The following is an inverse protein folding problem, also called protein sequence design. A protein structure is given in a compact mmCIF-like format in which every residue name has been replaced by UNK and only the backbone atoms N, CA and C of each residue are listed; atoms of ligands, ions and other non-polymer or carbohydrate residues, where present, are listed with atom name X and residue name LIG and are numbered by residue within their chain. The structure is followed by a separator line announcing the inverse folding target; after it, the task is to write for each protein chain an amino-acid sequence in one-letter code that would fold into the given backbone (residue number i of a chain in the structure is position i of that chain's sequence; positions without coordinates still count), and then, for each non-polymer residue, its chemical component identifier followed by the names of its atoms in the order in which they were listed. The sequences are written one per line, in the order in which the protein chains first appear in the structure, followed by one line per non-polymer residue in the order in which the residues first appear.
data_IF_935561490005
#
_entry.id   IF_935561490005
#
_cell.length_a   1.000
_cell.length_b   1.000
_cell.length_c   1.000
_cell.angle_alpha   90.00
_cell.angle_beta   90.00
_cell.angle_gamma   90.00
#
_symmetry.space_group_name_H-M   'P 1'
#
loop_
_entity.id
_entity.type
_entity.pdbx_description
1 polymer ?
#
# COMPACT_ATOMS: atom_id res chain seq x y z
N UNK A 1 -5.64 -15.95 -5.50
CA UNK A 1 -5.75 -14.76 -4.77
C UNK A 1 -5.18 -13.16 -5.98
N UNK A 2 -6.11 -12.50 -5.44
CA UNK A 2 -5.61 -11.11 -6.52
C UNK A 2 -4.30 -10.25 -5.98
N UNK A 3 -3.14 -10.63 -6.93
CA UNK A 3 -1.76 -10.34 -6.44
C UNK A 3 -1.93 -8.96 -7.00
N UNK A 4 -1.43 -7.88 -6.08
CA UNK A 4 -0.87 -6.78 -6.73
C UNK A 4 0.66 -6.25 -6.66
N UNK A 5 0.63 -5.30 -7.23
CA UNK A 5 1.90 -4.67 -7.03
C UNK A 5 1.97 -3.63 -5.75
N UNK A 6 2.82 -3.89 -4.30
CA UNK A 6 2.67 -3.04 -2.67
C UNK A 6 2.82 -1.57 -3.22
N UNK A 7 3.99 -1.32 -3.95
CA UNK A 7 3.98 -0.18 -4.58
C UNK A 7 3.19 0.78 -4.63
N UNK A 8 2.48 0.72 -5.98
CA UNK A 8 1.50 1.20 -6.35
C UNK A 8 0.19 0.97 -6.24
N UNK A 9 0.24 -0.31 -5.80
CA UNK A 9 -1.23 -0.32 -5.57
C UNK A 9 -1.98 -1.21 -7.10
N UNK A 10 -1.58 -1.15 -7.79
CA UNK A 10 -2.70 -2.07 -9.14
C UNK A 10 -2.18 -3.44 -9.39
N UNK A 11 -3.37 -3.64 -9.55
CA UNK A 11 -3.29 -5.87 -9.89
C UNK A 11 -2.28 -5.87 -10.61
N UNK A 12 -1.22 -7.16 -10.80
CA UNK A 12 -0.69 -7.91 -11.42
C UNK A 12 -1.15 -9.25 -12.14
N UNK A 13 -2.40 -9.86 -11.25
CA UNK A 13 -3.20 -11.08 -12.22
C UNK A 13 -3.43 -11.99 -10.73
N UNK A 14 -4.12 -12.91 -11.37
CA UNK A 14 -4.54 -14.05 -10.72
C UNK A 14 -3.70 -14.96 -10.13
N UNK A 15 -2.91 -15.29 -8.99
CA UNK A 15 -2.13 -16.47 -8.83
C UNK A 15 -2.50 -17.08 -7.08
N UNK A 16 -2.25 -18.32 -7.43
CA UNK A 16 -2.48 -19.66 -6.42
C UNK A 16 -2.05 -18.67 -5.22
N UNK A 17 -2.49 -18.98 -3.48
CA UNK A 17 -2.02 -18.83 -2.47
C UNK A 17 -0.77 -18.34 -2.03
N UNK A 18 0.21 -19.78 -2.47
CA UNK A 18 1.03 -20.28 -2.42
C UNK A 18 2.13 -19.00 -3.08
N UNK A 19 2.04 -19.55 -4.30
CA UNK A 19 2.80 -18.13 -4.91
C UNK A 19 2.76 -16.55 -4.34
N UNK A 20 0.95 -16.48 -3.95
CA UNK A 20 0.79 -14.58 -3.78
C UNK A 20 2.09 -14.78 -2.30
N UNK A 21 2.05 -15.76 -1.47
CA UNK A 21 3.03 -15.23 -0.21
C UNK A 21 4.41 -15.21 -0.56
N UNK A 22 4.95 -15.42 -1.82
CA UNK A 22 6.61 -15.63 -2.08
C UNK A 22 6.49 -14.65 -2.77
N UNK A 23 6.03 -14.28 -3.99
CA UNK A 23 6.30 -14.07 -5.33
C UNK A 23 6.95 -12.64 -4.99
N UNK A 24 6.58 -11.78 -4.39
CA UNK A 24 7.24 -10.23 -3.72
C UNK A 24 8.79 -10.81 -3.13
N UNK A 25 9.27 -11.70 -2.93
CA UNK A 25 10.43 -12.04 -2.08
C UNK A 25 11.36 -12.79 -3.10
N UNK A 26 10.99 -12.57 -3.86
CA UNK A 26 12.14 -13.49 -5.01
C UNK A 26 12.92 -12.48 -5.84
N UNK A 27 14.24 -13.07 -5.56
CA UNK A 27 15.59 -11.92 -6.09
C UNK A 27 15.79 -11.94 -7.46
N UNK A 28 15.48 -13.27 -7.80
CA UNK A 28 15.86 -13.55 -9.31
C UNK A 28 15.38 -12.40 -10.14
N UNK A 29 16.20 -11.64 -11.09
CA UNK A 29 15.92 -11.07 -12.25
C UNK A 29 15.59 -11.21 -13.42
N UNK A 30 15.84 -12.45 -13.80
CA UNK A 30 15.96 -13.47 -14.80
C UNK A 30 15.49 -14.88 -14.82
N UNK A 31 14.98 -15.48 -15.50
CA UNK A 31 15.48 -16.61 -15.84
C UNK A 31 14.31 -18.19 -14.57
N UNK A 32 13.54 -17.00 -14.08
CA UNK A 32 12.33 -17.73 -12.83
C UNK A 32 10.88 -17.22 -13.33
N UNK A 33 10.28 -17.95 -12.82
CA UNK A 33 8.90 -17.67 -13.32
C UNK A 33 8.55 -16.61 -12.77
N UNK A 34 8.41 -16.49 -11.18
CA UNK A 34 8.10 -15.07 -10.50
C UNK A 34 8.89 -13.47 -11.55
N UNK A 35 10.33 -13.97 -11.61
CA UNK A 35 10.70 -12.82 -12.48
C UNK A 35 9.73 -12.45 -13.94
N UNK A 36 9.47 -13.51 -14.60
CA UNK A 36 9.01 -13.56 -15.86
C UNK A 36 7.14 -12.60 -15.45
N UNK A 37 6.37 -13.27 -14.28
CA UNK A 37 5.09 -12.69 -14.43
C UNK A 37 4.99 -11.09 -13.24
N UNK A 38 6.75 -10.64 -12.98
CA UNK A 38 6.64 -9.79 -11.91
C UNK A 38 6.78 -8.70 -13.59
N UNK A 39 7.86 -8.90 -14.27
CA UNK A 39 8.51 -8.64 -15.51
C UNK A 39 7.47 -8.18 -16.34
N UNK A 40 6.14 -8.93 -16.89
CA UNK A 40 5.09 -9.02 -17.61
C UNK A 40 3.92 -9.42 -16.78
N UNK A 41 2.84 -8.65 -16.30
CA UNK A 41 2.09 -9.04 -14.91
C UNK A 41 0.80 -9.28 -16.33
N UNK A 42 0.28 -10.39 -16.07
CA UNK A 42 -0.86 -10.39 -17.24
C UNK A 42 -2.41 -9.61 -17.01
N UNK A 43 -2.16 -8.57 -15.88
CA UNK A 43 -3.33 -7.59 -16.04
C UNK A 43 -2.76 -6.32 -16.09
N UNK A 44 -1.20 -6.06 -16.29
CA UNK A 44 -1.14 -4.57 -16.40
C UNK A 44 -1.27 -3.43 -17.24
N UNK A 45 -2.04 -4.09 -18.65
CA UNK A 45 -2.72 -3.60 -18.94
C UNK A 45 -4.12 -2.82 -18.99
N UNK A 46 -4.95 -3.42 -18.13
CA UNK A 46 -5.80 -3.25 -17.96
C UNK A 46 -5.76 -1.95 -16.16
N UNK A 47 -4.41 -1.81 -15.97
CA UNK A 47 -4.59 -0.45 -15.13
C UNK A 47 -5.59 -0.70 -13.42
N UNK A 48 -5.89 -1.55 -13.02
CA UNK A 48 -6.98 -1.98 -12.23
C UNK A 48 -6.29 -1.52 -10.97
N UNK A 49 -7.06 -0.89 -9.82
CA UNK A 49 -6.21 -0.58 -8.23
C UNK A 49 -6.46 -1.85 -7.18
N UNK A 50 -6.06 -2.34 -6.58
CA UNK A 50 -6.23 -3.44 -5.90
C UNK A 50 -7.27 -2.68 -4.50
N UNK A 51 -8.42 -3.02 -4.29
CA UNK A 51 -9.31 -2.67 -3.06
C UNK A 51 -9.07 -2.80 -1.90
N UNK A 52 -7.70 -3.40 -1.40
CA UNK A 52 -7.64 -3.65 -0.44
C UNK A 52 -6.15 -2.44 0.12
N UNK A 53 -5.83 -2.09 -1.20
CA UNK A 53 -4.57 -1.12 -1.33
C UNK A 53 -5.22 0.07 -1.35
N UNK A 54 -6.17 0.48 -1.99
CA UNK A 54 -7.26 1.89 -2.18
C UNK A 54 -7.60 2.14 -0.61
N UNK A 55 -8.15 0.69 0.42
CA UNK A 55 -8.84 1.00 1.23
C UNK A 55 -7.95 1.55 2.48
N UNK A 56 -6.36 0.29 2.38
CA UNK A 56 -5.24 0.81 3.11
C UNK A 56 -4.50 2.08 2.90
N UNK A 57 -4.60 2.64 1.87
CA UNK A 57 -4.24 4.06 1.62
C UNK A 57 -4.71 5.01 2.50
N UNK A 58 -6.06 4.87 1.94
CA UNK A 58 -7.24 6.05 2.79
C UNK A 58 -7.33 6.14 4.25
N UNK A 59 -7.30 4.66 5.21
CA UNK A 59 -7.04 4.67 6.30
C UNK A 59 -6.14 5.60 6.44
N UNK A 60 -4.95 4.72 6.11
CA UNK A 60 -3.73 5.78 6.81
C UNK A 60 -3.80 6.90 6.78
N UNK A 61 -4.03 7.64 5.58
CA UNK A 61 -4.68 8.94 5.48
C UNK A 61 -5.15 9.82 6.86
N UNK A 62 -6.35 9.18 6.87
CA UNK A 62 -7.35 9.46 8.27
C UNK A 62 -6.75 9.07 9.29
N UNK A 63 -5.96 8.01 9.65
CA UNK A 63 -4.80 8.19 11.08
C UNK A 63 -4.30 9.05 11.36
N UNK A 64 -3.07 9.24 9.76
CA UNK A 64 -2.51 10.69 10.01
C UNK A 64 -3.41 12.51 9.90
N UNK A 65 -4.01 12.50 9.84
CA UNK A 65 -5.26 13.48 9.95
C UNK A 65 -5.38 13.75 11.35
N UNK A 66 -5.96 12.63 11.32
CA UNK A 66 -6.28 12.94 13.22
C UNK A 66 -4.97 13.01 14.44
N UNK A 67 -3.71 12.38 13.98
CA UNK A 67 -2.85 12.76 14.73
C UNK A 67 -2.37 14.10 14.70
N UNK A 68 -2.49 14.63 13.34
CA UNK A 68 -2.65 16.06 13.42
C UNK A 68 -2.95 16.95 14.39
N UNK A 69 -4.34 16.83 14.02
CA UNK A 69 -5.75 17.35 14.67
C UNK A 69 -5.65 16.83 16.57
N UNK A 70 -4.97 16.01 16.44
CA UNK A 70 -5.01 15.85 18.28
C UNK A 70 -3.47 16.57 18.54
N UNK A 71 -2.53 17.13 17.90
CA UNK A 71 -1.26 17.51 18.07
C UNK A 71 -1.42 19.12 18.09
N UNK A 72 -2.60 19.82 17.30
CA UNK A 72 -2.71 20.85 17.04
C UNK A 72 -3.42 21.60 18.33
N UNK A 73 -4.79 20.35 18.93
CA UNK A 73 -5.34 20.58 20.19
C UNK A 73 -4.35 20.80 21.38
N UNK A 74 -3.00 19.63 21.51
CA UNK A 74 -2.37 19.92 22.90
C UNK A 74 -1.36 21.43 22.60
N UNK A 75 -1.43 21.89 21.39
CA UNK A 75 -0.55 23.62 21.32
C UNK A 75 -1.25 24.30 21.47
N UNK A 76 -3.02 23.85 21.40
CA UNK A 76 -3.60 25.42 21.63
C UNK A 76 -3.77 25.51 23.30
N UNK A 77 -4.08 24.05 23.69
CA UNK A 77 -4.23 23.84 24.85
C UNK A 77 -3.04 24.51 25.70
N UNK A 78 -1.80 24.29 25.24
CA UNK A 78 -0.40 25.07 26.19
C UNK A 78 -0.45 26.77 25.85
N UNK A 79 -0.69 26.78 24.55
CA UNK A 79 -0.69 28.58 24.06
C UNK A 79 -1.83 29.24 24.86
N UNK A 80 -2.61 28.69 25.22
CA UNK A 80 -3.85 29.36 26.20
C UNK A 80 -3.55 28.90 27.64
N UNK A 81 -2.42 28.56 27.86
CA UNK A 81 -2.23 27.84 29.73
C UNK A 81 -0.95 29.08 29.79
N UNK A 82 -0.72 29.76 28.97
CA UNK A 82 0.41 31.08 28.97
C UNK A 82 0.41 32.00 29.19
N UNK A 83 -1.25 32.78 29.64
CA UNK A 83 -1.81 33.98 28.79
C UNK A 83 -2.16 34.55 30.12
N UNK A 84 -1.55 33.67 31.07
CA UNK A 84 -1.68 34.26 32.41
C UNK A 84 -0.82 34.68 32.78
#
# INVERSE_FOLDING_TARGET
MIDHDHLTGLVRGYVCTPCNNVVDHCTHVSECMFSYYLNNPPASQLALPHPNHTAFQRRRGEFHLRRVEHFDRLVAEMAGTHRR
#
